data_IF_959347615887
#
_entry.id   IF_959347615887
#
_cell.length_a   1.000
_cell.length_b   1.000
_cell.length_c   1.000
_cell.angle_alpha   90.00
_cell.angle_beta   90.00
_cell.angle_gamma   90.00
#
_symmetry.space_group_name_H-M   'P 1'
#
loop_
_entity.id
_entity.type
_entity.pdbx_description
1 polymer ?
#
# COMPACT_ATOMS: atom_id res chain seq x y z
N UNK A 1 5.71 -10.78 9.96
CA UNK A 1 4.34 -10.48 9.04
C UNK A 1 4.34 -10.59 8.13
N UNK A 2 3.11 -11.29 7.07
CA UNK A 2 2.85 -11.78 5.77
C UNK A 2 2.25 -10.82 5.07
N UNK A 3 2.80 -10.67 3.84
CA UNK A 3 1.97 -9.87 2.82
C UNK A 3 1.31 -11.20 1.66
N UNK A 4 0.31 -11.30 1.15
CA UNK A 4 -0.13 -12.29 0.08
C UNK A 4 -0.65 -11.87 -1.00
N UNK A 5 -0.55 -11.82 -2.07
CA UNK A 5 -1.51 -11.42 -3.14
C UNK A 5 -2.72 -12.13 -3.66
N UNK A 6 -3.63 -11.47 -4.06
CA UNK A 6 -4.67 -12.55 -4.18
C UNK A 6 -4.80 -13.50 -5.37
N UNK A 7 -3.88 -13.34 -6.37
CA UNK A 7 -3.37 -13.90 -7.47
C UNK A 7 -2.67 -15.33 -6.66
N UNK A 8 -2.03 -15.35 -5.33
CA UNK A 8 -1.35 -16.14 -4.94
C UNK A 8 0.37 -16.78 -5.46
N UNK A 9 0.57 -15.43 -6.70
CA UNK A 9 2.06 -15.25 -7.07
C UNK A 9 2.66 -14.88 -5.88
N UNK A 10 2.36 -13.98 -5.68
CA UNK A 10 3.73 -12.79 -5.51
C UNK A 10 3.09 -12.90 -3.72
N UNK A 11 4.31 -13.06 -2.51
CA UNK A 11 4.40 -12.87 -1.53
C UNK A 11 5.79 -11.99 -0.61
N UNK A 12 5.19 -11.29 0.57
CA UNK A 12 6.70 -10.97 1.22
C UNK A 12 6.43 -11.22 2.77
N UNK A 13 7.28 -11.59 3.33
CA UNK A 13 7.22 -11.73 4.85
C UNK A 13 8.57 -10.46 5.59
N UNK A 14 8.02 -10.26 6.85
CA UNK A 14 9.05 -9.33 7.70
C UNK A 14 9.09 -9.95 9.16
N UNK A 15 10.87 -10.32 9.36
CA UNK A 15 10.85 -10.59 10.82
C UNK A 15 10.94 -9.57 11.53
N UNK A 16 10.02 -9.64 12.57
CA UNK A 16 9.78 -8.21 13.80
C UNK A 16 11.01 -8.72 14.83
N UNK A 17 11.94 -8.41 15.21
CA UNK A 17 13.30 -8.41 16.29
C UNK A 17 12.56 -7.43 17.28
N UNK A 18 11.93 -7.58 18.56
CA UNK A 18 12.11 -6.69 19.16
C UNK A 18 13.64 -5.98 19.85
N UNK A 19 13.43 -4.71 19.70
CA UNK A 19 14.76 -3.61 20.09
C UNK A 19 15.81 -2.94 19.14
N UNK A 20 15.46 -3.97 17.43
CA UNK A 20 15.88 -3.43 16.73
C UNK A 20 15.54 -2.49 15.67
N UNK A 21 16.07 -1.51 14.66
CA UNK A 21 15.99 -0.80 14.07
C UNK A 21 15.56 -1.19 12.40
N UNK A 22 16.08 -2.24 12.13
CA UNK A 22 16.01 -2.70 10.98
C UNK A 22 15.55 -4.44 11.41
N UNK A 23 14.68 -4.50 10.34
CA UNK A 23 13.81 -5.86 10.13
C UNK A 23 14.26 -6.48 8.90
N UNK A 24 14.17 -8.14 8.63
CA UNK A 24 14.84 -8.61 7.74
C UNK A 24 13.37 -8.96 6.56
N UNK A 25 13.67 -8.82 5.48
CA UNK A 25 12.65 -8.35 4.73
C UNK A 25 12.71 -9.80 3.57
N UNK A 26 11.78 -10.78 3.05
CA UNK A 26 11.91 -11.50 2.04
C UNK A 26 10.72 -11.91 1.78
N UNK A 27 10.83 -11.05 -0.10
CA UNK A 27 10.04 -11.74 -1.42
C UNK A 27 10.19 -12.40 -2.43
N UNK A 28 9.20 -12.48 -2.99
CA UNK A 28 8.92 -13.66 -4.09
C UNK A 28 8.05 -13.05 -5.09
N UNK A 29 7.87 -13.49 -6.63
CA UNK A 29 7.27 -13.38 -7.14
C UNK A 29 7.63 -12.01 -8.29
N UNK A 30 6.34 -12.16 -8.86
CA UNK A 30 6.48 -11.16 -10.23
C UNK A 30 6.10 -9.54 -9.57
N UNK A 31 5.77 -9.17 -8.03
CA UNK A 31 5.32 -8.28 -7.64
C UNK A 31 6.26 -8.25 -6.40
N UNK A 32 6.65 -6.77 -6.10
CA UNK A 32 7.45 -6.73 -4.64
C UNK A 32 6.38 -6.44 -3.86
N UNK A 33 5.94 -7.43 -3.06
CA UNK A 33 4.37 -6.53 -2.31
C UNK A 33 5.12 -5.42 -1.40
N UNK A 34 6.13 -6.42 -0.49
CA UNK A 34 6.79 -5.13 0.50
C UNK A 34 6.87 -3.47 0.09
N UNK A 35 8.30 -3.60 -1.53
CA UNK A 35 8.02 -2.06 -2.22
C UNK A 35 6.88 -1.13 -2.35
N UNK A 36 5.72 -2.14 -2.84
CA UNK A 36 4.77 -1.28 -3.09
C UNK A 36 3.92 -0.93 -1.37
N UNK A 37 4.27 -1.63 -0.56
CA UNK A 37 3.56 -1.06 0.62
C UNK A 37 4.16 -0.10 1.06
N UNK A 38 6.36 0.10 1.35
CA UNK A 38 6.59 1.30 1.57
C UNK A 38 5.79 2.29 0.57
N UNK A 39 6.45 2.01 -0.44
CA UNK A 39 5.62 3.48 -1.41
C UNK A 39 4.18 3.65 -1.32
N UNK A 40 3.48 2.78 -0.93
CA UNK A 40 2.00 3.59 -0.51
C UNK A 40 2.12 4.10 0.75
N UNK A 41 2.96 3.68 1.65
CA UNK A 41 3.38 4.26 3.03
C UNK A 41 3.68 5.80 3.18
N UNK A 42 4.99 5.93 2.71
CA UNK A 42 5.54 7.26 1.89
C UNK A 42 4.95 8.15 1.31
N UNK A 43 4.00 7.27 0.14
CA UNK A 43 3.14 8.21 0.04
C UNK A 43 1.83 8.87 0.56
N UNK A 44 1.31 8.01 1.23
CA UNK A 44 0.34 8.65 2.58
C UNK A 44 0.81 9.57 3.73
N UNK A 45 2.15 9.28 3.48
CA UNK A 45 2.73 10.19 4.55
C UNK A 45 3.38 11.92 3.68
N UNK A 46 3.17 11.81 2.47
CA UNK A 46 3.66 12.43 1.82
C UNK A 46 2.03 13.59 1.55
N UNK A 47 1.06 13.12 1.04
CA UNK A 47 -0.37 13.48 1.54
C UNK A 47 -0.90 13.97 3.15
N UNK A 48 -0.10 14.16 4.33
CA UNK A 48 0.10 14.57 5.44
C UNK A 48 -0.65 13.48 6.34
N UNK A 49 -0.67 12.67 6.12
CA UNK A 49 -1.40 11.51 6.66
C UNK A 49 -2.84 11.37 7.18
N UNK A 50 -3.56 11.83 6.07
CA UNK A 50 -5.20 11.81 6.16
C UNK A 50 -6.05 10.39 6.21
N UNK A 51 -6.98 11.06 7.32
CA UNK A 51 -7.51 10.05 7.93
C UNK A 51 -8.45 9.34 6.67
N UNK A 52 -8.84 8.26 6.90
CA UNK A 52 -9.65 7.47 6.01
C UNK A 52 -10.96 8.02 5.78
N UNK A 53 -11.69 8.45 6.09
CA UNK A 53 -12.89 9.32 5.87
C UNK A 53 -12.81 10.11 4.52
N UNK A 54 -11.18 11.27 4.29
CA UNK A 54 -10.97 11.98 3.37
C UNK A 54 -10.74 10.94 2.09
N UNK A 55 -10.71 9.63 2.54
CA UNK A 55 -10.44 9.25 1.00
C UNK A 55 -12.05 8.51 0.48
N UNK A 56 -12.13 8.73 -0.53
CA UNK A 56 -13.14 8.40 -1.41
C UNK A 56 -12.40 7.49 -2.81
N UNK A 57 -14.03 6.40 -3.19
CA UNK A 57 -13.48 5.63 -4.47
C UNK A 57 -14.75 5.66 -5.59
N UNK A 58 -14.11 6.31 -6.62
CA UNK A 58 -15.19 6.63 -7.29
C UNK A 58 -15.50 5.06 -8.78
N UNK A 59 -16.21 4.35 -8.86
CA UNK A 59 -16.51 3.84 -9.78
C UNK A 59 -16.77 3.64 -10.88
N UNK A 60 -16.74 3.71 -12.15
CA UNK A 60 -17.57 3.65 -13.54
C UNK A 60 -17.17 2.76 -13.91
N UNK A 61 -18.03 2.59 -15.29
CA UNK A 61 -17.81 1.32 -16.20
C UNK A 61 -16.46 1.67 -16.82
N UNK A 62 -16.28 2.37 -16.59
CA UNK A 62 -14.37 2.70 -17.34
C UNK A 62 -13.00 2.34 -16.53
N UNK A 63 -13.56 1.83 -15.05
CA UNK A 63 -12.87 1.25 -13.93
C UNK A 63 -12.91 2.02 -12.64
N UNK A 64 -12.29 2.07 -11.73
CA UNK A 64 -12.46 2.68 -10.36
C UNK A 64 -10.78 3.88 -10.24
N UNK A 65 -11.03 4.56 -9.35
CA UNK A 65 -10.26 5.65 -8.82
C UNK A 65 -10.25 6.16 -7.23
N UNK A 66 -9.24 5.83 -6.82
CA UNK A 66 -9.23 6.90 -5.34
C UNK A 66 -8.85 8.18 -5.33
N UNK A 67 -9.68 8.71 -4.15
CA UNK A 67 -9.52 10.56 -4.25
C UNK A 67 -9.43 10.50 -2.83
N UNK A 68 -8.49 11.86 -2.91
CA UNK A 68 -8.78 12.31 -1.22
C UNK A 68 -9.30 13.66 -1.60
N UNK A 69 -9.92 13.83 -0.30
CA UNK A 69 -11.20 15.27 -0.75
C UNK A 69 -12.38 15.50 -1.07
N UNK A 70 -11.89 15.50 -2.47
CA UNK A 70 -12.84 15.58 -3.80
C UNK A 70 -12.67 14.82 -4.65
N UNK A 71 -13.28 14.01 -6.02
CA UNK A 71 -13.37 13.17 -6.68
C UNK A 71 -12.33 13.52 -7.74
N UNK A 72 -12.40 15.12 -8.21
CA UNK A 72 -10.92 15.70 -8.94
C UNK A 72 -9.86 15.02 -8.41
N UNK A 73 -9.33 14.80 -7.34
CA UNK A 73 -8.16 14.84 -6.51
C UNK A 73 -7.46 13.37 -6.73
N UNK A 74 -7.48 12.76 -7.82
CA UNK A 74 -6.90 11.08 -8.06
C UNK A 74 -6.12 10.91 -7.34
N UNK A 75 -5.54 9.94 -6.61
CA UNK A 75 -4.32 9.51 -5.72
C UNK A 75 -3.86 7.91 -6.70
N UNK A 76 -3.07 8.06 -7.71
CA UNK A 76 -2.64 7.05 -8.19
C UNK A 76 -1.25 6.34 -7.17
#
# INVERSE_FOLDING_TARGET
>A
MWLLADDRTSWASVDYVPRHGTFAVEQYGPRSLWDELEAAYRRWERLGRPERDRAGLTVTREGQRVWLDTPGNVIT
#
